data_IF_204204108101
#
_entry.id   IF_204204108101
#
_cell.length_a   1.000
_cell.length_b   1.000
_cell.length_c   1.000
_cell.angle_alpha   90.00
_cell.angle_beta   90.00
_cell.angle_gamma   90.00
#
_symmetry.space_group_name_H-M   'P 1'
#
loop_
_entity.id
_entity.type
_entity.pdbx_description
1 polymer ?
#
# COMPACT_ATOMS: atom_id res chain seq x y z
N UNK A 1 -2.73 25.15 -29.96
CA UNK A 1 -2.32 25.89 -28.58
C UNK A 1 -1.32 24.57 -27.47
N UNK A 2 -0.61 24.63 -27.51
CA UNK A 2 0.38 23.47 -26.91
C UNK A 2 -0.09 23.67 -25.27
N UNK A 3 -0.35 22.24 -24.61
CA UNK A 3 -0.96 22.28 -23.69
C UNK A 3 0.00 21.80 -22.88
N UNK A 4 0.80 22.06 -22.16
CA UNK A 4 2.17 22.58 -21.08
C UNK A 4 1.99 21.13 -20.59
N UNK A 5 2.34 19.74 -20.55
CA UNK A 5 2.39 18.42 -19.75
C UNK A 5 3.24 19.16 -18.15
N UNK A 6 1.93 19.11 -17.80
CA UNK A 6 2.18 19.95 -16.12
C UNK A 6 2.32 18.13 -15.25
N UNK A 7 3.82 17.99 -15.26
CA UNK A 7 4.37 16.70 -14.46
C UNK A 7 3.86 16.40 -12.85
N UNK A 8 2.90 16.03 -12.95
CA UNK A 8 2.17 15.72 -11.43
C UNK A 8 2.00 14.61 -11.52
N UNK A 9 2.52 13.24 -12.07
CA UNK A 9 2.71 12.08 -11.71
C UNK A 9 3.81 11.83 -10.34
N UNK A 10 3.19 11.34 -9.24
CA UNK A 10 3.44 10.85 -8.67
C UNK A 10 3.80 9.32 -8.97
N UNK A 11 5.07 9.30 -7.46
CA UNK A 11 5.77 7.66 -7.92
C UNK A 11 5.32 6.93 -6.58
N UNK A 12 4.81 5.72 -6.68
CA UNK A 12 4.29 4.85 -5.19
C UNK A 12 4.65 3.78 -5.54
N UNK A 13 5.34 3.47 -4.25
CA UNK A 13 5.91 2.11 -4.09
C UNK A 13 5.02 0.93 -3.54
N UNK A 14 4.61 0.01 -4.04
CA UNK A 14 3.53 -1.30 -3.58
C UNK A 14 4.90 -2.39 -3.04
N UNK A 15 4.47 -2.28 -1.56
CA UNK A 15 5.52 -3.34 -1.32
C UNK A 15 4.55 -4.68 -0.95
N UNK A 16 4.65 -6.25 -1.21
CA UNK A 16 4.33 -7.23 -0.72
C UNK A 16 5.31 -8.81 -0.58
N UNK A 17 5.35 -8.99 0.37
CA UNK A 17 6.46 -9.75 0.68
C UNK A 17 7.42 -9.29 0.47
N UNK A 18 8.59 -9.83 -0.94
CA UNK A 18 9.48 -9.24 -1.17
C UNK A 18 9.72 -8.60 -2.16
N UNK A 19 8.55 -8.43 -2.76
CA UNK A 19 8.19 -7.77 -4.07
C UNK A 19 7.85 -6.09 -3.85
N UNK A 20 8.61 -5.59 -4.77
CA UNK A 20 8.05 -3.51 -4.84
C UNK A 20 7.50 -3.82 -6.33
N UNK A 21 6.60 -2.99 -6.37
CA UNK A 21 6.13 -2.73 -7.79
C UNK A 21 6.20 -1.02 -7.63
N UNK A 22 6.51 -1.11 -8.81
CA UNK A 22 7.12 1.04 -8.72
C UNK A 22 5.46 1.32 -9.95
N UNK A 23 4.92 2.11 -9.51
CA UNK A 23 3.37 2.92 -10.10
C UNK A 23 3.60 4.03 -10.28
N UNK A 24 3.56 4.99 -11.57
CA UNK A 24 3.40 6.15 -11.62
C UNK A 24 2.00 6.78 -12.07
N UNK A 25 1.27 7.52 -10.95
CA UNK A 25 0.48 7.91 -11.25
C UNK A 25 -0.45 9.04 -11.09
N UNK A 26 -0.89 9.84 -11.06
CA UNK A 26 -1.60 11.25 -11.41
C UNK A 26 -2.55 11.38 -9.61
N UNK A 27 -2.17 12.47 -9.50
CA UNK A 27 -2.49 13.19 -8.18
C UNK A 27 -3.87 12.80 -7.48
N UNK A 28 -4.42 13.10 -8.87
CA UNK A 28 -6.09 13.23 -8.96
C UNK A 28 -6.59 11.88 -8.84
N UNK A 29 -5.88 10.64 -9.86
CA UNK A 29 -6.26 9.27 -9.84
C UNK A 29 -7.05 8.62 -8.47
N UNK A 30 -7.86 8.03 -8.61
CA UNK A 30 -9.03 7.74 -7.61
C UNK A 30 -7.95 6.11 -7.60
N UNK A 31 -7.93 5.45 -6.19
CA UNK A 31 -7.73 4.16 -5.96
C UNK A 31 -8.01 2.85 -6.59
N UNK A 32 -9.17 2.88 -7.04
CA UNK A 32 -9.68 1.84 -8.07
C UNK A 32 -9.22 1.80 -9.53
N UNK A 33 -8.98 2.84 -10.04
CA UNK A 33 -7.65 3.41 -11.19
C UNK A 33 -6.34 2.25 -11.04
N UNK A 34 -5.84 2.86 -9.45
CA UNK A 34 -4.60 2.73 -9.46
C UNK A 34 -4.19 1.05 -9.37
N UNK A 35 -5.47 0.39 -8.99
CA UNK A 35 -5.58 -1.14 -8.57
C UNK A 35 -5.94 -1.69 -9.43
N UNK A 36 -6.50 -1.40 -10.98
CA UNK A 36 -6.29 -1.65 -12.14
C UNK A 36 -4.93 -1.82 -13.17
N UNK A 37 -4.36 -0.93 -12.69
CA UNK A 37 -3.17 -0.82 -13.17
C UNK A 37 -2.17 -1.39 -12.54
N UNK A 38 -2.19 -1.64 -11.05
CA UNK A 38 -1.83 -2.77 -10.40
C UNK A 38 -1.89 -4.10 -10.89
N UNK A 39 -2.81 -4.62 -10.82
CA UNK A 39 -3.64 -5.74 -11.47
C UNK A 39 -2.61 -5.81 -12.78
N UNK A 40 -3.01 -5.46 -13.75
CA UNK A 40 -2.19 -5.33 -15.15
C UNK A 40 -0.77 -5.57 -15.05
N UNK A 41 -0.14 -4.88 -13.87
CA UNK A 41 1.08 -4.35 -14.00
C UNK A 41 1.33 -6.39 -13.53
N UNK A 42 0.99 -6.57 -12.74
CA UNK A 42 1.16 -8.18 -11.88
C UNK A 42 0.33 -9.32 -12.84
N UNK A 43 -0.34 -8.91 -13.88
CA UNK A 43 -0.86 -10.09 -14.34
C UNK A 43 0.61 -10.00 -15.71
N UNK A 44 0.80 -8.96 -16.09
CA UNK A 44 2.27 -9.05 -16.73
C UNK A 44 3.23 -9.45 -16.64
N UNK A 45 3.56 -9.10 -15.29
CA UNK A 45 4.86 -9.92 -14.45
C UNK A 45 4.97 -11.49 -14.28
N UNK A 46 3.43 -11.64 -14.05
CA UNK A 46 3.48 -13.57 -13.04
C UNK A 46 2.12 -13.89 -14.09
N UNK A 47 3.28 -14.45 -15.17
CA UNK A 47 2.90 -15.28 -16.40
C UNK A 47 2.46 -16.67 -16.02
N UNK A 48 2.96 -17.00 -14.77
CA UNK A 48 2.01 -18.21 -14.01
C UNK A 48 0.45 -17.87 -13.36
N UNK A 49 0.35 -16.70 -13.40
CA UNK A 49 -1.08 -16.76 -12.70
C UNK A 49 -1.14 -16.92 -10.86
N UNK A 50 0.26 -16.49 -10.30
CA UNK A 50 0.43 -16.56 -9.16
C UNK A 50 0.84 -15.31 -8.73
N UNK A 51 1.38 -14.92 -7.65
CA UNK A 51 1.64 -13.64 -7.08
C UNK A 51 1.92 -14.57 -5.55
N UNK A 52 3.39 -14.64 -5.05
CA UNK A 52 3.61 -15.40 -3.68
C UNK A 52 2.87 -16.37 -3.34
N UNK A 53 2.79 -17.08 -4.35
CA UNK A 53 1.94 -18.49 -3.95
C UNK A 53 0.39 -18.61 -3.86
N UNK A 54 -0.09 -17.04 -3.96
CA UNK A 54 -1.59 -17.17 -4.12
C UNK A 54 -2.26 -16.51 -5.79
N UNK A 55 -3.44 -17.37 -6.15
CA UNK A 55 -3.70 -16.36 -7.19
C UNK A 55 -4.15 -15.48 -7.28
N UNK A 56 -3.45 -14.78 -8.65
CA UNK A 56 -3.98 -13.39 -8.69
C UNK A 56 -5.37 -12.91 -9.06
N UNK A 57 -5.90 -12.23 -7.85
CA UNK A 57 -7.32 -11.50 -8.46
C UNK A 57 -7.80 -11.58 -9.40
N UNK A 58 -8.99 -11.56 -9.60
CA UNK A 58 -9.73 -11.41 -11.35
C UNK A 58 -10.39 -10.07 -11.03
N UNK A 59 -10.46 -9.64 -10.44
CA UNK A 59 -10.84 -7.64 -10.48
C UNK A 59 -9.68 -6.89 -9.22
N UNK A 60 -9.63 -6.11 -9.57
CA UNK A 60 -8.89 -5.09 -8.90
C UNK A 60 -9.40 -4.72 -7.52
N UNK A 61 -11.07 -4.63 -7.26
CA UNK A 61 -11.78 -4.67 -5.92
C UNK A 61 -11.21 -5.52 -4.92
N UNK A 62 -10.88 -6.98 -5.02
CA UNK A 62 -9.77 -7.68 -4.10
C UNK A 62 -8.51 -7.60 -3.64
N UNK A 63 -8.12 -6.12 -4.23
CA UNK A 63 -6.81 -5.75 -3.98
C UNK A 63 -7.11 -4.98 -2.29
N UNK A 64 -6.64 -5.03 -1.43
CA UNK A 64 -6.33 -3.86 -0.05
C UNK A 64 -5.30 -3.29 -0.86
N UNK A 65 -5.31 -1.72 -0.52
CA UNK A 65 -4.34 -0.88 -0.36
C UNK A 65 -4.35 -0.74 1.26
N UNK A 66 -2.96 -0.18 1.83
CA UNK A 66 -2.35 0.24 3.15
C UNK A 66 -1.43 0.96 3.06
N UNK A 67 -1.33 2.10 3.82
CA UNK A 67 -0.30 3.22 3.64
C UNK A 67 0.48 2.67 5.21
N UNK A 68 1.88 2.75 5.52
CA UNK A 68 3.01 2.57 6.32
C UNK A 68 2.60 3.66 7.49
N UNK A 69 2.22 2.92 8.56
CA UNK A 69 1.87 3.89 9.53
C UNK A 69 2.96 4.96 9.96
N UNK A 70 3.91 4.46 9.69
CA UNK A 70 5.48 5.16 9.97
C UNK A 70 6.34 5.09 8.33
N UNK A 71 6.87 6.28 8.28
CA UNK A 71 7.49 5.66 6.50
C UNK A 71 9.21 6.01 6.54
N UNK A 72 9.15 5.95 7.97
CA UNK A 72 10.38 5.47 8.42
C UNK A 72 10.85 4.09 9.23
N UNK A 73 10.13 3.72 9.42
CA UNK A 73 9.82 2.81 10.44
C UNK A 73 8.71 1.63 9.74
N UNK A 74 8.61 0.51 8.77
CA UNK A 74 7.70 0.09 8.07
C UNK A 74 7.52 -1.22 8.70
N UNK A 75 8.11 -0.84 10.37
CA UNK A 75 7.73 -1.96 11.33
C UNK A 75 6.47 -1.75 12.15
N UNK A 76 6.28 -0.17 11.98
CA UNK A 76 5.03 -0.20 12.90
C UNK A 76 3.90 -0.44 12.38
N UNK A 77 3.50 -1.35 11.48
CA UNK A 77 2.59 -1.41 10.44
C UNK A 77 1.65 -0.96 9.92
N UNK A 78 0.85 -1.09 9.21
CA UNK A 78 0.54 -0.54 7.89
C UNK A 78 -1.37 -0.30 8.25
N UNK A 79 -1.92 1.47 7.57
CA UNK A 79 -2.65 1.56 8.02
C UNK A 79 -3.66 1.70 6.48
N UNK A 80 -4.71 0.37 6.35
CA UNK A 80 -5.89 0.70 5.08
C UNK A 80 -5.95 1.90 4.69
N UNK A 81 -5.76 2.43 3.41
CA UNK A 81 -6.09 3.70 2.74
C UNK A 81 -7.28 4.00 2.37
N UNK A 82 -8.12 2.50 2.09
CA UNK A 82 -9.18 2.87 1.30
C UNK A 82 -10.66 1.65 2.53
N UNK A 83 -11.92 2.49 2.57
CA UNK A 83 -13.06 1.77 3.45
C UNK A 83 -13.04 -0.11 2.58
N UNK A 84 -12.97 -1.32 3.60
CA UNK A 84 -12.73 -2.42 2.76
C UNK A 84 -14.56 -2.73 3.07
N UNK A 85 -15.44 -3.59 2.54
CA UNK A 85 -16.62 -3.48 2.22
C UNK A 85 -17.35 -4.51 3.66
N UNK A 86 -16.00 -5.13 4.30
CA UNK A 86 -16.41 -5.65 5.46
C UNK A 86 -15.96 -4.38 6.36
N UNK A 87 -15.39 -3.17 6.62
CA UNK A 87 -15.42 -2.15 6.92
C UNK A 87 -16.72 -1.33 7.44
N UNK A 88 -17.35 -1.52 5.74
CA UNK A 88 -19.06 -0.77 5.28
C UNK A 88 -19.91 -1.73 5.84
N UNK A 89 -19.74 -3.18 6.27
CA UNK A 89 -20.65 -4.10 6.58
C UNK A 89 -20.40 -3.79 8.35
N UNK A 90 -19.31 -3.58 9.07
CA UNK A 90 -19.45 -3.34 10.01
C UNK A 90 -19.72 -2.10 10.58
N UNK A 91 -19.45 -1.14 10.25
CA UNK A 91 -19.78 0.38 10.52
C UNK A 91 -21.18 0.22 10.78
N UNK A 92 -22.12 -0.35 9.29
CA UNK A 92 -23.67 -0.43 9.63
C UNK A 92 -23.92 -1.28 10.58
N UNK A 93 -23.18 -2.53 10.94
CA UNK A 93 -23.60 -3.38 12.25
C UNK A 93 -23.42 -2.34 13.53
N UNK A 94 -22.53 -1.29 13.67
CA UNK A 94 -22.63 -0.63 14.52
C UNK A 94 -23.66 0.37 14.64
N UNK A 95 -23.87 1.05 13.46
CA UNK A 95 -24.80 2.15 13.10
C UNK A 95 -25.95 1.70 13.44
N UNK A 96 -26.52 0.51 13.18
CA UNK A 96 -27.93 -0.68 13.74
C UNK A 96 -27.75 -0.52 15.63
N UNK A 97 -26.69 -0.71 16.21
CA UNK A 97 -26.33 -1.22 17.53
C UNK A 97 -26.54 0.38 18.32
N UNK A 98 -27.48 1.21 18.20
CA UNK A 98 -28.09 1.90 19.59
C UNK A 98 -27.00 2.80 19.34
N UNK A 99 -26.69 4.11 19.34
CA UNK A 99 -26.58 5.19 20.66
C UNK A 99 -24.84 5.45 21.29
N UNK A 100 -24.30 4.45 21.24
CA UNK A 100 -22.87 4.84 21.67
C UNK A 100 -22.17 5.44 21.21
N UNK A 101 -21.93 6.87 21.44
CA UNK A 101 -20.78 7.70 21.23
C UNK A 101 -19.26 6.92 22.17
N UNK A 102 -18.76 5.87 21.87
CA UNK A 102 -17.75 5.35 22.02
C UNK A 102 -16.43 6.62 21.67
N UNK A 103 -15.88 6.64 22.49
CA UNK A 103 -14.63 7.61 22.29
C UNK A 103 -13.72 6.62 21.84
N UNK A 104 -13.58 5.76 20.52
CA UNK A 104 -12.69 4.89 19.84
C UNK A 104 -11.92 6.11 18.66
N UNK A 105 -10.69 6.18 18.87
CA UNK A 105 -9.96 6.67 17.41
C UNK A 105 -10.36 6.09 16.33
N UNK A 106 -11.61 6.28 15.44
CA UNK A 106 -11.58 5.67 14.51
C UNK A 106 -11.86 6.66 13.39
N UNK A 107 -10.84 6.93 12.60
CA UNK A 107 -10.68 7.92 11.69
C UNK A 107 -12.03 8.43 10.75
N UNK A 108 -12.49 9.78 10.87
CA UNK A 108 -13.41 9.79 10.06
C UNK A 108 -13.20 9.28 8.43
N UNK A 109 -14.15 8.62 7.99
CA UNK A 109 -14.43 8.47 6.82
C UNK A 109 -14.65 9.62 5.91
N UNK A 110 -13.49 10.39 5.24
CA UNK A 110 -14.10 11.72 4.82
C UNK A 110 -14.52 11.38 3.04
N UNK A 111 -15.18 11.85 2.55
CA UNK A 111 -15.44 11.39 1.18
C UNK A 111 -14.95 12.70 0.09
N UNK A 112 -13.15 12.94 0.36
CA UNK A 112 -12.44 13.65 -0.19
C UNK A 112 -11.24 12.13 -0.12
N UNK A 113 -11.30 11.14 -0.04
CA UNK A 113 -9.59 10.18 0.42
C UNK A 113 -9.79 9.24 -0.63
N UNK A 114 -10.37 9.41 -1.69
CA UNK A 114 -10.33 8.26 -2.82
C UNK A 114 -8.87 8.18 -3.28
N UNK A 115 -8.11 9.43 -3.53
CA UNK A 115 -6.84 9.78 -4.17
C UNK A 115 -5.93 9.80 -3.23
N UNK A 116 -4.91 9.71 -3.99
CA UNK A 116 -3.68 9.38 -3.24
C UNK A 116 -3.37 10.67 -2.40
N UNK A 117 -3.34 12.12 -2.70
CA UNK A 117 -3.73 13.19 -2.13
C UNK A 117 -4.22 13.58 -0.95
N UNK A 118 -5.77 12.71 -1.33
CA UNK A 118 -6.50 13.11 -0.06
C UNK A 118 -6.63 11.87 1.07
N UNK A 119 -5.60 10.63 0.73
CA UNK A 119 -5.22 9.94 1.65
C UNK A 119 -4.04 10.44 2.49
N UNK A 120 -4.15 11.56 2.11
CA UNK A 120 -2.23 12.10 2.70
C UNK A 120 -1.28 11.39 2.25
N UNK A 121 -1.34 10.63 1.00
CA UNK A 121 0.12 10.25 0.45
C UNK A 121 0.87 11.77 -0.28
N UNK A 122 1.97 11.11 -0.32
CA UNK A 122 3.28 11.97 -1.08
C UNK A 122 3.81 11.10 -2.31
N UNK A 123 4.30 11.90 -3.19
CA UNK A 123 5.14 11.43 -3.55
C UNK A 123 6.54 10.56 -3.43
N UNK A 124 6.73 8.84 -3.61
CA UNK A 124 7.28 7.94 -3.05
C UNK A 124 6.85 7.81 -2.05
N UNK A 125 5.83 7.65 -1.43
CA UNK A 125 5.08 6.92 -0.49
C UNK A 125 4.96 5.41 -0.81
N UNK A 126 5.31 4.75 0.48
CA UNK A 126 5.33 3.36 0.42
C UNK A 126 3.96 2.53 0.77
N UNK A 127 3.35 1.86 -0.16
CA UNK A 127 2.25 1.60 0.25
C UNK A 127 2.33 -0.13 0.39
N UNK A 128 1.34 -0.90 1.58
CA UNK A 128 1.65 -2.55 1.41
C UNK A 128 0.26 -2.51 0.32
N UNK A 129 0.18 -3.71 -0.30
CA UNK A 129 -0.92 -4.61 -0.97
C UNK A 129 -0.95 -6.13 -0.45
N UNK A 130 -2.36 -5.98 -0.44
CA UNK A 130 -2.74 -7.72 -0.25
C UNK A 130 -4.08 -8.16 -1.05
N UNK A 131 -3.98 -9.12 -1.21
CA UNK A 131 -5.34 -9.56 -1.73
C UNK A 131 -6.37 -10.33 -0.79
N UNK A 132 -7.58 -10.29 -1.36
CA UNK A 132 -8.38 -11.06 -0.47
C UNK A 132 -7.99 -12.72 0.16
N UNK A 133 -8.07 -12.82 1.11
CA UNK A 133 -7.61 -14.34 1.52
C UNK A 133 -5.93 -14.16 2.49
N UNK A 134 -5.42 -13.12 2.21
CA UNK A 134 -4.56 -12.74 2.99
C UNK A 134 -5.04 -12.64 4.33
N UNK A 135 -3.94 -13.05 5.60
CA UNK A 135 -4.43 -12.74 6.82
C UNK A 135 -2.62 -11.89 7.28
N UNK A 136 -3.38 -10.49 7.01
CA UNK A 136 -2.49 -9.37 7.36
C UNK A 136 -1.74 -8.36 6.69
N UNK A 137 -0.99 -7.36 6.73
CA UNK A 137 0.04 -6.93 6.12
C UNK A 137 1.29 -7.31 5.79
N UNK A 138 1.66 -8.75 4.67
CA UNK A 138 3.12 -9.01 5.08
C UNK A 138 4.29 -7.90 4.11
N UNK A 139 4.90 -7.38 4.81
CA UNK A 139 5.51 -6.60 4.34
C UNK A 139 7.20 -6.94 4.84
N UNK A 140 8.29 -7.28 3.70
CA UNK A 140 9.57 -7.93 4.14
C UNK A 140 10.31 -6.69 4.01
N UNK A 141 11.23 -6.22 5.32
CA UNK A 141 12.01 -5.17 4.68
C UNK A 141 13.71 -5.94 4.96
N UNK A 142 14.04 -5.83 4.05
CA UNK A 142 15.44 -6.24 3.81
C UNK A 142 16.20 -5.31 4.83
N UNK A 143 16.64 -6.12 5.41
CA UNK A 143 17.96 -5.73 6.74
C UNK A 143 18.96 -6.06 6.34
N UNK A 144 19.88 -5.24 5.60
CA UNK A 144 20.83 -5.41 5.25
C UNK A 144 21.93 -5.33 6.62
N UNK A 145 22.33 -6.49 6.57
CA UNK A 145 23.65 -6.54 7.47
C UNK A 145 24.76 -5.90 7.36
N UNK A 146 25.11 -4.79 8.07
CA UNK A 146 26.24 -4.02 7.73
C UNK A 146 27.22 -5.08 7.68
N UNK A 147 27.84 -4.96 6.47
CA UNK A 147 29.02 -5.92 5.81
C UNK A 147 29.79 -5.35 6.78
N UNK A 148 30.56 -6.03 7.86
CA UNK A 148 31.42 -4.92 8.86
C UNK A 148 33.06 -4.73 7.63
N UNK A 149 33.20 -3.33 6.85
CA UNK A 149 34.68 -3.11 6.70
C UNK A 149 35.16 -2.14 7.79
N UNK A 150 35.64 -3.30 8.36
CA UNK A 150 36.95 -2.98 9.42
C UNK A 150 37.89 -3.79 9.00
N UNK A 151 39.06 -3.84 8.49
CA UNK A 151 39.94 -2.53 8.14
C UNK A 151 41.42 -3.24 8.78
N UNK A 152 42.51 -3.03 7.84
CA UNK A 152 43.50 -3.24 8.35
C UNK A 152 44.01 -3.49 9.88
N UNK A 153 44.98 -3.89 10.39
CA UNK A 153 46.34 -4.39 10.52
C UNK A 153 47.38 -5.50 10.64
N UNK A 154 48.11 -5.65 9.74
CA UNK A 154 49.79 -6.84 10.00
C UNK A 154 50.34 -6.30 11.62
N UNK A 155 50.70 -7.49 12.36
CA UNK A 155 51.71 -7.14 13.04
C UNK A 155 52.67 -8.64 13.42
N UNK A 156 53.44 -8.48 12.57
CA UNK A 156 55.02 -9.70 12.64
C UNK A 156 55.34 -9.61 14.08
N UNK A 157 55.64 -10.43 14.92
CA UNK A 157 56.24 -10.41 15.69
C UNK A 157 56.25 -11.93 16.62
#
# INVERSE_FOLDING_TARGET
MPTKPTATTWTLLFKSHTTTILLHVAKDHTFTHIKSELLSALKSRSTDGHFNGLPLPTSPDEISLAKSIDPQDLTQGWEGVEPSEEDEEMDRAIEQLDGAKGKGKGKAKGLGQDCPAGAGLRDGAVLAFKFAGEDGWVVSVPVFEDNELGGEEAEAG
#
